data_IF_053022105912
#
_entry.id   IF_053022105912
#
_cell.length_a   1.000
_cell.length_b   1.000
_cell.length_c   1.000
_cell.angle_alpha   90.00
_cell.angle_beta   90.00
_cell.angle_gamma   90.00
#
_symmetry.space_group_name_H-M   'P 1'
#
loop_
_entity.id
_entity.type
_entity.pdbx_description
1 polymer ?
#
# COMPACT_ATOMS: atom_id res chain seq x y z
N UNK A 1 0.25 -11.43 12.72
CA UNK A 1 1.00 -10.32 12.66
C UNK A 1 2.19 -10.60 12.82
N UNK A 2 3.50 -11.07 12.02
CA UNK A 2 4.56 -11.12 12.82
C UNK A 2 5.65 -9.66 13.39
N UNK A 3 4.94 -9.02 12.71
CA UNK A 3 5.10 -7.25 13.16
C UNK A 3 5.21 -7.26 14.43
N UNK A 4 4.27 -7.52 15.34
CA UNK A 4 3.83 -7.64 16.60
C UNK A 4 4.98 -8.07 17.49
N UNK A 5 5.81 -9.21 16.70
CA UNK A 5 7.07 -9.65 17.38
C UNK A 5 8.36 -8.94 17.37
N UNK A 6 8.29 -8.11 15.97
CA UNK A 6 9.17 -6.67 15.92
C UNK A 6 9.35 -5.46 17.47
N UNK A 7 8.46 -5.40 17.70
CA UNK A 7 8.09 -4.12 18.85
C UNK A 7 9.25 -4.62 19.74
N UNK A 8 8.99 -5.58 20.85
CA UNK A 8 9.60 -6.24 21.80
C UNK A 8 11.14 -5.73 21.93
N UNK A 9 11.67 -6.44 20.37
CA UNK A 9 13.13 -6.78 19.87
C UNK A 9 13.79 -5.11 19.70
N UNK A 10 12.74 -4.24 19.08
CA UNK A 10 12.91 -2.60 18.84
C UNK A 10 13.31 -2.00 20.06
N UNK A 11 12.28 -2.39 21.49
CA UNK A 11 12.88 -1.54 22.46
C UNK A 11 14.34 -2.16 23.20
N UNK A 12 14.44 -2.98 23.07
CA UNK A 12 15.77 -3.50 23.71
C UNK A 12 16.84 -2.88 22.85
N UNK A 13 16.57 -2.37 21.41
CA UNK A 13 17.77 -1.84 20.53
C UNK A 13 17.90 -0.27 21.30
N UNK A 14 16.34 -0.26 21.42
CA UNK A 14 16.28 1.65 21.40
C UNK A 14 15.07 1.84 22.84
N UNK A 15 16.13 1.70 23.80
CA UNK A 15 15.48 1.80 25.42
C UNK A 15 14.36 2.77 25.48
N UNK A 16 12.97 2.79 26.18
CA UNK A 16 12.42 4.26 26.29
C UNK A 16 12.28 4.69 25.07
N UNK A 17 12.20 4.26 23.92
CA UNK A 17 11.66 5.02 22.42
C UNK A 17 10.00 5.02 22.15
N UNK A 18 9.90 3.67 22.87
CA UNK A 18 8.17 3.67 22.70
C UNK A 18 7.69 3.81 23.88
N UNK A 19 7.93 4.09 24.92
CA UNK A 19 7.70 4.34 26.07
C UNK A 19 7.99 5.59 26.26
N UNK A 20 8.47 6.21 25.67
CA UNK A 20 8.77 8.04 25.57
C UNK A 20 7.85 8.76 24.43
N UNK A 21 7.27 7.96 24.01
CA UNK A 21 6.15 8.49 22.55
C UNK A 21 4.74 7.71 23.15
N UNK A 22 4.81 7.19 24.52
CA UNK A 22 3.35 6.64 25.26
C UNK A 22 2.74 5.62 24.56
N UNK A 23 3.67 4.91 24.04
CA UNK A 23 3.28 3.79 23.12
C UNK A 23 3.35 2.44 24.45
N UNK A 24 2.37 1.78 24.33
CA UNK A 24 2.21 0.16 25.21
C UNK A 24 2.96 -0.75 24.43
N UNK A 25 4.17 -1.68 24.73
CA UNK A 25 4.03 -3.18 23.58
C UNK A 25 3.57 -3.89 23.76
N UNK A 26 2.89 -3.72 25.16
CA UNK A 26 1.56 -5.10 25.65
C UNK A 26 0.38 -4.39 25.73
N UNK A 27 -0.20 -3.41 24.88
CA UNK A 27 -1.50 -3.51 23.98
C UNK A 27 -1.05 -3.62 22.88
N UNK A 28 -0.36 -3.23 22.11
CA UNK A 28 0.25 -3.50 20.66
C UNK A 28 -0.11 -5.37 20.87
N UNK A 29 0.61 -6.00 21.44
CA UNK A 29 0.54 -7.26 21.54
C UNK A 29 -0.58 -7.97 21.38
N UNK A 30 -1.74 -7.37 22.20
CA UNK A 30 -3.24 -7.67 22.52
C UNK A 30 -3.95 -7.09 21.44
N UNK A 31 -3.51 -6.26 20.66
CA UNK A 31 -4.40 -5.52 19.23
C UNK A 31 -4.96 -7.17 18.32
N UNK A 32 -6.30 -7.40 17.79
CA UNK A 32 -6.91 -8.06 17.30
C UNK A 32 -6.60 -7.69 15.58
N UNK A 33 -7.01 -6.56 15.12
CA UNK A 33 -6.66 -6.10 13.86
C UNK A 33 -5.63 -4.72 13.48
N UNK A 34 -5.60 -4.76 12.12
CA UNK A 34 -4.37 -3.80 11.85
C UNK A 34 -4.83 -2.66 11.96
N UNK A 35 -6.55 -2.08 12.08
CA UNK A 35 -6.66 -0.95 12.47
C UNK A 35 -6.52 -0.61 14.18
N UNK A 36 -6.92 -1.47 14.96
CA UNK A 36 -5.98 -1.36 16.36
C UNK A 36 -4.57 -1.59 16.85
N UNK A 37 -3.96 -2.09 15.93
CA UNK A 37 -2.52 -1.87 15.73
C UNK A 37 -1.91 -0.27 15.15
N UNK A 38 -2.57 0.10 13.68
CA UNK A 38 -2.34 1.33 13.48
C UNK A 38 -2.64 2.45 14.68
N UNK A 39 -3.79 2.39 15.41
CA UNK A 39 -4.55 3.25 16.47
C UNK A 39 -3.25 3.20 17.73
N UNK A 40 -2.51 2.26 17.78
CA UNK A 40 -1.64 1.86 19.04
C UNK A 40 -0.02 2.31 18.39
N UNK A 41 0.37 2.20 17.48
CA UNK A 41 1.80 2.33 17.27
C UNK A 41 1.43 3.35 15.89
N UNK A 42 1.36 2.85 14.52
CA UNK A 42 1.11 3.82 13.18
C UNK A 42 1.27 5.07 13.65
N UNK A 43 -0.06 5.40 14.39
CA UNK A 43 -0.68 6.66 14.04
C UNK A 43 0.23 7.75 14.90
N UNK A 44 0.38 6.68 16.08
CA UNK A 44 1.55 7.75 16.68
C UNK A 44 2.93 8.25 16.59
N UNK A 45 3.54 7.13 15.73
CA UNK A 45 5.00 7.18 15.08
C UNK A 45 5.18 8.37 14.11
N UNK A 46 3.37 8.29 13.20
CA UNK A 46 3.15 9.33 12.57
C UNK A 46 2.71 10.98 13.04
N UNK A 47 2.49 10.98 14.13
CA UNK A 47 1.95 11.83 14.69
C UNK A 47 0.75 12.78 14.45
N UNK A 48 -0.09 11.44 14.48
CA UNK A 48 -1.70 11.49 14.23
C UNK A 48 -2.32 11.16 15.26
N UNK A 49 -3.24 11.88 15.16
CA UNK A 49 -4.58 11.41 16.62
C UNK A 49 -4.79 9.95 16.73
N UNK A 50 -5.20 9.16 15.69
CA UNK A 50 -5.32 7.80 15.73
C UNK A 50 -5.17 7.48 14.11
N UNK A 51 -6.31 5.74 14.37
CA UNK A 51 -5.32 5.17 13.23
C UNK A 51 -6.70 6.08 11.39
N UNK A 52 -7.67 6.59 11.82
CA UNK A 52 -8.30 7.50 10.40
C UNK A 52 -7.54 8.80 10.71
N UNK A 53 -7.21 9.19 11.52
CA UNK A 53 -6.50 10.63 11.02
C UNK A 53 -5.10 9.99 10.47
N UNK A 54 -4.33 9.37 10.79
CA UNK A 54 -3.66 8.52 9.49
C UNK A 54 -3.70 8.64 8.27
N UNK A 55 -5.18 7.28 8.20
CA UNK A 55 -5.26 6.79 6.92
C UNK A 55 -5.78 8.10 6.23
N UNK A 56 -6.42 9.07 6.63
CA UNK A 56 -7.04 10.57 5.93
C UNK A 56 -6.28 10.84 5.68
N UNK A 57 -4.85 11.30 5.95
CA UNK A 57 -3.37 11.95 6.13
C UNK A 57 -2.22 11.62 5.02
N UNK A 58 -2.17 10.33 5.06
CA UNK A 58 -1.28 9.44 4.30
C UNK A 58 -2.08 8.18 3.23
N UNK A 59 -3.24 8.11 2.95
CA UNK A 59 -4.10 7.30 2.09
C UNK A 59 -3.68 8.16 0.88
N UNK A 60 -3.41 7.57 -0.12
CA UNK A 60 -2.65 7.65 -1.28
C UNK A 60 -3.58 8.25 -2.66
N UNK A 61 -5.31 7.39 -2.02
CA UNK A 61 -6.57 7.53 -2.28
C UNK A 61 -6.61 9.35 -2.79
N UNK A 62 -6.40 10.08 -2.08
CA UNK A 62 -6.71 11.53 -2.21
C UNK A 62 -5.85 12.25 -2.86
N UNK A 63 -4.79 12.13 -3.58
CA UNK A 63 -3.77 12.10 -4.54
C UNK A 63 -3.83 11.55 -5.98
N UNK A 64 -4.97 10.90 -6.07
CA UNK A 64 -4.83 9.72 -7.33
C UNK A 64 -5.60 10.92 -8.40
N UNK A 65 -6.38 12.09 -7.87
CA UNK A 65 -6.92 13.17 -9.02
C UNK A 65 -5.82 13.99 -9.04
N UNK A 66 -4.53 14.14 -8.77
CA UNK A 66 -3.66 15.17 -8.65
C UNK A 66 -2.47 14.71 -9.72
N UNK A 67 -2.76 13.49 -10.22
CA UNK A 67 -1.87 13.10 -11.02
C UNK A 67 -2.35 13.40 -12.45
N UNK A 68 -1.20 13.22 -13.30
CA UNK A 68 -1.87 14.83 -14.70
C UNK A 68 -0.49 13.73 -15.44
N UNK A 69 0.25 12.62 -15.03
CA UNK A 69 0.89 11.72 -16.30
C UNK A 69 0.76 10.34 -15.92
N UNK A 70 0.72 9.92 -17.82
CA UNK A 70 0.34 8.51 -18.25
C UNK A 70 1.06 7.37 -16.15
N UNK A 71 -0.22 6.73 -15.21
CA UNK A 71 0.09 6.19 -14.52
C UNK A 71 -0.43 4.75 -14.25
N UNK A 72 0.63 3.51 -14.29
CA UNK A 72 -0.27 2.49 -14.14
C UNK A 72 -0.26 1.84 -12.20
N UNK A 73 -1.43 1.30 -12.32
CA UNK A 73 -1.75 1.23 -10.54
C UNK A 73 -1.79 -0.32 -11.02
N UNK A 74 -1.06 -1.26 -10.34
CA UNK A 74 -1.36 -2.77 -10.47
C UNK A 74 -1.50 -2.96 -8.98
N UNK A 75 -2.68 -4.01 -9.56
CA UNK A 75 -2.96 -4.74 -7.64
C UNK A 75 -3.69 -6.21 -8.03
N UNK A 76 -3.41 -6.85 -7.17
CA UNK A 76 -3.91 -8.21 -7.84
C UNK A 76 -5.21 -8.42 -6.90
N UNK A 77 -6.43 -9.04 -7.21
CA UNK A 77 -7.30 -9.54 -6.73
C UNK A 77 -6.95 -10.11 -5.38
N UNK A 78 -6.31 -11.37 -5.63
CA UNK A 78 -5.71 -12.15 -4.40
C UNK A 78 -4.97 -12.10 -3.41
N UNK A 79 -4.42 -10.54 -2.95
CA UNK A 79 -4.17 -10.03 -2.46
C UNK A 79 -5.00 -9.81 -0.92
N UNK A 80 -4.36 -10.76 -0.23
CA UNK A 80 -4.71 -10.58 1.85
C UNK A 80 -4.79 -9.34 2.45
N UNK A 81 -3.96 -8.50 1.37
CA UNK A 81 -4.29 -6.91 2.32
C UNK A 81 -5.09 -5.66 2.10
N UNK A 82 -5.26 -6.31 0.75
CA UNK A 82 -6.30 -5.15 0.11
C UNK A 82 -7.87 -5.70 0.37
N UNK A 83 -8.52 -4.52 0.73
CA UNK A 83 -10.34 -4.78 0.56
C UNK A 83 -10.80 -4.12 -0.67
N UNK A 84 -11.94 -4.75 -1.31
CA UNK A 84 -12.42 -4.52 -2.17
C UNK A 84 -12.47 -2.68 -2.38
N UNK A 85 -12.60 -2.22 -1.30
CA UNK A 85 -12.38 -0.38 -1.43
C UNK A 85 -10.77 -0.02 -1.51
N UNK A 86 -10.03 -0.65 -1.63
CA UNK A 86 -8.63 -0.28 -2.05
C UNK A 86 -8.53 -0.23 -3.21
N UNK A 87 -9.46 -0.69 -4.14
CA UNK A 87 -9.08 -0.14 -5.53
C UNK A 87 -9.84 0.76 -5.95
N UNK A 88 -9.00 1.70 -6.86
CA UNK A 88 -9.35 3.03 -7.10
C UNK A 88 -10.11 2.95 -8.46
N UNK A 89 -11.28 2.42 -8.57
CA UNK A 89 -12.00 2.06 -9.91
C UNK A 89 -12.59 3.75 -9.89
N UNK A 90 -13.33 4.23 -9.23
CA UNK A 90 -14.24 5.43 -9.70
C UNK A 90 -12.90 6.63 -9.83
N UNK A 91 -11.69 6.67 -9.54
CA UNK A 91 -10.85 7.43 -9.63
C UNK A 91 -10.49 7.54 -10.78
N UNK A 92 -9.75 6.33 -11.48
CA UNK A 92 -9.65 5.94 -12.88
C UNK A 92 -10.44 6.24 -13.65
N UNK A 93 -11.72 6.05 -13.31
CA UNK A 93 -13.13 6.59 -14.20
C UNK A 93 -12.95 7.87 -14.49
N UNK A 94 -12.52 8.83 -13.33
CA UNK A 94 -12.54 10.29 -13.30
C UNK A 94 -11.27 11.11 -14.13
N UNK A 95 -10.03 10.05 -13.91
CA UNK A 95 -8.94 10.80 -14.21
C UNK A 95 -7.81 10.13 -15.54
N UNK A 96 -7.90 10.31 -17.17
CA UNK A 96 -7.48 9.70 -18.14
C UNK A 96 -6.13 9.22 -18.08
N UNK A 97 -5.24 10.26 -17.06
CA UNK A 97 -3.79 9.63 -16.76
C UNK A 97 -3.67 8.37 -15.55
N UNK A 98 -4.59 7.98 -15.07
CA UNK A 98 -4.69 6.48 -14.73
C UNK A 98 -5.19 5.54 -15.27
N UNK A 99 -4.81 4.29 -14.88
CA UNK A 99 -5.16 3.09 -15.67
C UNK A 99 -4.66 1.81 -14.63
N UNK A 100 -5.71 0.87 -14.17
CA UNK A 100 -6.00 0.07 -12.80
C UNK A 100 -5.89 -1.15 -13.44
N UNK A 101 -4.89 -2.13 -13.65
CA UNK A 101 -5.27 -3.68 -13.29
C UNK A 101 -5.38 -4.10 -12.75
N UNK A 102 -5.92 -5.25 -12.34
CA UNK A 102 -6.07 -5.41 -11.44
C UNK A 102 -6.32 -7.80 -11.31
N UNK A 103 -5.56 -8.14 -12.24
CA UNK A 103 -4.91 -9.71 -12.18
C UNK A 103 -5.60 -10.38 -11.18
N UNK A 104 -6.33 -11.39 -11.55
CA UNK A 104 -6.82 -12.70 -10.79
C UNK A 104 -6.07 -12.66 -9.70
N UNK A 105 -4.27 -13.33 -10.25
CA UNK A 105 -3.51 -13.64 -9.54
C UNK A 105 -2.25 -12.88 -9.41
N UNK A 106 -1.52 -12.69 -8.12
CA UNK A 106 -0.12 -11.56 -8.28
C UNK A 106 0.29 -12.04 -6.42
N UNK A 107 -0.58 -12.07 -5.44
CA UNK A 107 -0.57 -11.84 -4.12
C UNK A 107 0.07 -10.38 -3.79
N UNK A 108 0.57 -10.07 -2.29
CA UNK A 108 0.83 -9.01 -2.39
C UNK A 108 2.02 -8.16 -2.58
N UNK A 109 2.86 -9.11 -2.87
CA UNK A 109 4.32 -8.99 -3.45
C UNK A 109 4.97 -9.91 -3.86
N UNK A 110 4.43 -10.97 -4.36
CA UNK A 110 5.23 -11.92 -5.68
C UNK A 110 4.92 -12.04 -7.18
N UNK A 111 3.65 -11.19 -7.86
CA UNK A 111 3.81 -11.85 -8.93
C UNK A 111 4.71 -12.35 -9.46
N UNK A 112 4.37 -13.92 -9.29
CA UNK A 112 5.33 -14.86 -9.54
C UNK A 112 4.74 -15.75 -10.82
N UNK A 113 5.82 -16.33 -11.35
CA UNK A 113 5.55 -17.53 -11.91
C UNK A 113 6.13 -18.72 -11.69
N UNK A 114 6.26 -20.03 -12.47
CA UNK A 114 6.79 -21.06 -12.27
C UNK A 114 7.59 -20.97 -13.44
N UNK A 115 7.76 -20.11 -14.27
CA UNK A 115 9.11 -20.22 -15.26
C UNK A 115 10.64 -19.31 -14.91
N UNK A 116 11.11 -19.27 -15.37
CA UNK A 116 12.46 -18.56 -15.02
C UNK A 116 12.03 -17.19 -15.17
N UNK A 117 11.66 -16.83 -15.52
CA UNK A 117 10.74 -15.24 -15.72
C UNK A 117 9.56 -14.78 -14.89
N UNK A 118 9.93 -13.74 -13.68
CA UNK A 118 8.84 -13.09 -13.46
C UNK A 118 7.45 -12.62 -14.33
N UNK A 119 6.36 -12.44 -14.04
CA UNK A 119 5.66 -12.16 -14.97
C UNK A 119 4.95 -10.77 -14.78
N UNK A 120 5.62 -10.18 -13.82
CA UNK A 120 5.46 -8.84 -13.23
C UNK A 120 6.53 -8.07 -13.86
N UNK A 121 7.42 -8.26 -14.74
CA UNK A 121 8.60 -7.41 -15.36
C UNK A 121 8.24 -7.60 -16.25
N UNK A 122 7.80 -8.48 -17.15
CA UNK A 122 7.36 -8.56 -18.45
C UNK A 122 5.78 -8.12 -18.91
N UNK A 123 4.86 -8.07 -17.94
CA UNK A 123 3.25 -7.25 -17.89
C UNK A 123 3.63 -5.68 -17.54
N UNK A 124 4.86 -4.97 -17.12
CA UNK A 124 4.94 -3.54 -16.54
C UNK A 124 5.96 -3.49 -18.15
N UNK A 125 6.87 -3.95 -18.58
CA UNK A 125 7.51 -4.01 -19.51
C UNK A 125 6.55 -3.46 -21.29
N UNK A 126 5.57 -4.49 -20.70
CA UNK A 126 4.39 -4.50 -22.23
C UNK A 126 3.58 -3.11 -22.01
N UNK A 127 3.11 -2.92 -20.83
CA UNK A 127 2.64 -1.46 -20.36
C UNK A 127 3.43 -0.37 -20.75
N UNK A 128 4.67 -0.32 -20.31
CA UNK A 128 5.26 1.02 -21.14
C UNK A 128 5.41 1.19 -22.23
N UNK A 129 5.24 -0.14 -22.94
CA UNK A 129 5.89 0.07 -24.32
C UNK A 129 4.11 0.57 -25.11
N UNK A 130 3.55 0.15 -24.30
CA UNK A 130 1.59 0.90 -24.89
C UNK A 130 1.32 2.06 -25.09
N UNK A 131 1.76 3.16 -23.23
CA UNK A 131 1.66 4.52 -23.22
C UNK A 131 2.84 4.94 -23.74
N UNK A 132 3.61 4.35 -24.59
CA UNK A 132 4.77 5.31 -25.49
C UNK A 132 4.42 5.65 -26.55
N UNK A 133 3.40 4.43 -27.18
CA UNK A 133 2.25 4.19 -28.16
C UNK A 133 1.63 5.62 -28.38
N UNK A 134 0.55 5.11 -27.22
CA UNK A 134 -0.63 6.10 -26.87
C UNK A 134 -0.34 7.69 -27.18
N UNK A 135 0.98 7.98 -26.91
CA UNK A 135 1.80 9.22 -26.90
C UNK A 135 1.86 10.05 -28.16
N UNK A 136 2.35 8.46 -29.21
CA UNK A 136 2.60 9.41 -30.27
C UNK A 136 1.55 9.65 -31.27
N UNK A 137 0.69 8.55 -31.23
CA UNK A 137 -0.73 9.16 -31.89
C UNK A 137 -1.60 10.41 -31.53
N UNK A 138 -1.14 11.37 -30.13
CA UNK A 138 -2.08 12.21 -30.05
C UNK A 138 -0.55 13.68 -30.07
N UNK A 139 0.01 13.23 -30.96
CA UNK A 139 0.65 14.75 -31.34
C UNK A 139 1.27 14.42 -32.95
#
# INVERSE_FOLDING_TARGET
MEVKEKSPKKEKIYPNLLRGMGISIEKIQKAKTLVEFDHLLTSKLAGCKDAYDYYEKNSSLFHLKKIHHPTLILTALDDPMMSGRCYPREEVKNNAFLHLETPKYGGHISYASFTKEYWLEKFVFEKVELFKEEKKEVT
#
